data_IF_736760565985
#
_entry.id   IF_736760565985
#
_cell.length_a   1.000
_cell.length_b   1.000
_cell.length_c   1.000
_cell.angle_alpha   90.00
_cell.angle_beta   90.00
_cell.angle_gamma   90.00
#
_symmetry.space_group_name_H-M   'P 1'
#
loop_
_entity.id
_entity.type
_entity.pdbx_description
1 polymer ?
#
# COMPACT_ATOMS: atom_id res chain seq x y z
N UNK A 1 -37.12 -41.76 30.85
CA UNK A 1 -35.49 -41.78 30.68
C UNK A 1 -35.00 -41.13 29.96
N UNK A 2 -34.08 -40.19 30.24
CA UNK A 2 -33.42 -39.31 29.22
C UNK A 2 -31.99 -39.92 28.56
N UNK A 3 -32.45 -40.50 27.03
CA UNK A 3 -31.76 -41.13 26.61
C UNK A 3 -30.32 -40.66 26.16
N UNK A 4 -29.61 -41.33 27.17
CA UNK A 4 -28.06 -40.81 26.94
C UNK A 4 -27.55 -41.55 25.83
N UNK A 5 -27.47 -40.45 24.90
CA UNK A 5 -27.21 -40.32 23.36
C UNK A 5 -25.69 -39.34 23.15
N UNK A 6 -25.14 -38.66 24.21
CA UNK A 6 -24.20 -37.73 23.56
C UNK A 6 -22.64 -38.76 23.76
N UNK A 7 -21.94 -38.43 22.69
CA UNK A 7 -21.06 -39.37 22.40
C UNK A 7 -19.81 -37.98 22.67
N UNK A 8 -19.00 -37.84 24.09
CA UNK A 8 -17.66 -36.53 23.64
C UNK A 8 -16.49 -37.37 23.94
N UNK A 9 -16.21 -37.42 22.70
CA UNK A 9 -14.57 -37.56 22.06
C UNK A 9 -13.86 -36.11 21.82
N UNK A 10 -13.02 -36.14 22.83
CA UNK A 10 -11.66 -35.11 22.02
C UNK A 10 -11.56 -34.61 21.01
N UNK A 11 -11.94 -33.08 20.70
CA UNK A 11 -11.08 -32.70 19.43
C UNK A 11 -9.26 -32.36 19.10
N UNK A 12 -9.11 -31.94 18.01
CA UNK A 12 -10.02 -32.05 16.71
C UNK A 12 -10.21 -33.30 16.23
N UNK A 13 -11.70 -33.28 15.71
CA UNK A 13 -11.87 -34.89 15.15
C UNK A 13 -10.72 -35.16 13.98
N UNK A 14 -10.23 -34.42 13.15
CA UNK A 14 -9.43 -34.82 12.17
C UNK A 14 -8.08 -35.77 12.46
N UNK A 15 -7.83 -35.94 13.82
CA UNK A 15 -6.78 -36.53 14.13
C UNK A 15 -6.92 -38.06 14.30
N UNK A 16 -8.66 -38.22 14.15
CA UNK A 16 -8.52 -39.80 14.12
C UNK A 16 -8.60 -40.37 12.70
N UNK A 17 -8.64 -41.81 12.73
CA UNK A 17 -7.71 -42.69 11.86
C UNK A 17 -9.51 -42.76 11.17
N UNK A 18 -10.23 -43.07 12.24
CA UNK A 18 -11.84 -43.66 11.79
C UNK A 18 -12.94 -42.22 11.90
N UNK A 19 -13.37 -42.31 10.82
CA UNK A 19 -15.15 -41.29 10.46
C UNK A 19 -15.64 -41.58 11.84
N UNK A 20 -14.95 -40.82 12.80
CA UNK A 20 -15.87 -40.97 13.56
C UNK A 20 -17.36 -39.80 13.43
N UNK A 21 -17.49 -39.19 12.36
CA UNK A 21 -19.07 -38.22 12.08
C UNK A 21 -19.86 -39.92 11.81
N UNK A 22 -19.17 -40.60 11.02
CA UNK A 22 -19.86 -41.94 10.31
C UNK A 22 -20.47 -42.82 11.37
N UNK A 23 -19.43 -43.19 12.12
CA UNK A 23 -19.52 -43.96 13.52
C UNK A 23 -20.81 -43.32 14.26
N UNK A 24 -20.68 -41.72 14.84
CA UNK A 24 -21.91 -41.45 15.68
C UNK A 24 -23.17 -41.69 14.95
N UNK A 25 -22.95 -41.50 13.42
CA UNK A 25 -24.69 -41.11 12.69
C UNK A 25 -24.98 -42.72 12.78
N UNK A 26 -24.02 -44.00 12.72
CA UNK A 26 -24.81 -45.00 12.62
C UNK A 26 -25.29 -45.53 14.20
N UNK A 27 -24.31 -45.05 14.97
CA UNK A 27 -24.74 -45.36 16.70
C UNK A 27 -25.59 -44.34 16.98
N UNK A 28 -26.67 -43.44 16.32
CA UNK A 28 -27.50 -42.80 16.75
C UNK A 28 -26.83 -41.66 17.45
N UNK A 29 -25.67 -41.37 17.89
CA UNK A 29 -24.70 -40.43 18.67
C UNK A 29 -24.80 -39.38 18.30
N UNK A 30 -25.12 -38.30 19.35
CA UNK A 30 -24.44 -36.75 18.80
C UNK A 30 -23.10 -36.34 19.55
N UNK A 31 -21.84 -36.31 18.49
CA UNK A 31 -20.71 -35.72 18.86
C UNK A 31 -20.37 -34.44 19.80
N UNK A 32 -20.23 -34.14 20.90
CA UNK A 32 -19.98 -33.34 21.21
C UNK A 32 -18.32 -32.88 21.74
N UNK A 33 -17.62 -32.22 22.06
CA UNK A 33 -16.20 -31.99 21.93
C UNK A 33 -16.08 -32.27 23.88
N UNK A 34 -15.65 -32.91 24.07
CA UNK A 34 -15.01 -33.00 25.46
C UNK A 34 -14.04 -32.25 25.96
N UNK A 35 -13.68 -31.14 25.34
CA UNK A 35 -12.42 -30.22 25.56
C UNK A 35 -12.89 -29.48 26.16
N UNK A 36 -14.41 -28.85 25.93
CA UNK A 36 -14.94 -27.72 25.96
C UNK A 36 -16.00 -27.74 26.96
N UNK A 37 -16.35 -28.74 27.64
CA UNK A 37 -17.25 -28.96 28.30
C UNK A 37 -17.02 -29.89 29.43
N UNK A 38 -17.53 -29.19 30.92
CA UNK A 38 -17.15 -29.65 32.20
C UNK A 38 -17.95 -31.10 32.60
N UNK A 39 -19.55 -30.71 31.94
CA UNK A 39 -20.77 -31.50 32.41
C UNK A 39 -20.52 -32.89 31.24
N UNK A 40 -20.60 -33.89 31.76
CA UNK A 40 -21.27 -35.43 30.83
C UNK A 40 -22.70 -35.65 30.67
N UNK A 41 -23.08 -35.08 31.63
CA UNK A 41 -24.74 -34.85 31.66
C UNK A 41 -25.69 -35.61 30.23
N UNK A 42 -26.13 -37.04 29.86
CA UNK A 42 -26.47 -37.59 28.86
C UNK A 42 -25.38 -37.89 27.99
N UNK A 43 -24.52 -38.10 28.57
CA UNK A 43 -23.27 -39.30 28.04
C UNK A 43 -23.84 -40.77 27.77
N UNK A 44 -23.12 -40.85 26.82
CA UNK A 44 -23.52 -42.65 26.30
C UNK A 44 -22.86 -43.36 27.11
N UNK A 45 -23.41 -44.79 27.59
CA UNK A 45 -23.17 -45.67 28.51
C UNK A 45 -22.10 -46.79 27.31
N UNK A 46 -22.17 -46.58 26.18
CA UNK A 46 -21.54 -47.38 25.51
C UNK A 46 -20.83 -46.43 24.31
N UNK A 47 -19.80 -45.91 24.78
CA UNK A 47 -18.80 -44.99 23.91
C UNK A 47 -18.26 -45.89 22.38
N UNK A 48 -18.22 -45.49 21.72
CA UNK A 48 -17.51 -46.02 20.21
C UNK A 48 -16.02 -45.83 20.44
N UNK A 49 -14.95 -46.78 20.89
CA UNK A 49 -13.38 -46.70 20.41
C UNK A 49 -13.16 -46.60 19.28
N UNK A 50 -12.16 -45.08 19.22
CA UNK A 50 -11.14 -44.64 18.01
C UNK A 50 -10.22 -44.85 18.43
N UNK A 51 -8.97 -44.77 16.93
CA UNK A 51 -8.29 -44.88 17.01
C UNK A 51 -7.53 -43.60 16.70
N UNK A 52 -6.88 -42.86 17.53
CA UNK A 52 -6.00 -41.56 16.82
C UNK A 52 -4.64 -42.17 15.86
N UNK A 53 -5.05 -41.37 14.78
CA UNK A 53 -3.96 -41.22 14.09
C UNK A 53 -2.20 -40.96 14.52
N UNK A 54 -1.27 -41.48 13.88
CA UNK A 54 0.02 -41.87 14.45
C UNK A 54 0.42 -40.25 13.66
N UNK A 55 1.01 -39.05 14.37
CA UNK A 55 1.07 -37.91 13.21
C UNK A 55 2.79 -38.29 13.50
N UNK A 56 3.11 -38.13 13.02
CA UNK A 56 4.23 -37.90 12.83
C UNK A 56 5.01 -36.69 13.55
N UNK A 57 5.85 -37.27 14.51
CA UNK A 57 6.54 -36.45 15.44
C UNK A 57 7.44 -35.75 14.91
N UNK A 58 7.50 -34.34 15.39
CA UNK A 58 8.66 -33.56 14.55
C UNK A 58 9.80 -33.85 13.96
N UNK A 59 10.00 -33.12 12.82
CA UNK A 59 10.86 -34.01 12.45
C UNK A 59 12.17 -33.16 13.17
N UNK A 60 13.13 -33.96 13.90
CA UNK A 60 14.09 -33.61 14.72
C UNK A 60 15.28 -34.21 13.88
N UNK A 61 15.73 -32.65 13.50
CA UNK A 61 16.79 -32.96 12.44
C UNK A 61 17.92 -33.38 13.52
N UNK A 62 18.82 -34.47 13.59
CA UNK A 62 19.57 -34.80 14.10
C UNK A 62 20.80 -34.30 13.12
N UNK A 63 21.54 -33.28 13.91
CA UNK A 63 22.62 -32.51 13.39
C UNK A 63 23.97 -33.05 13.74
N UNK A 64 24.82 -33.82 12.88
CA UNK A 64 26.08 -33.85 13.71
C UNK A 64 27.14 -32.80 14.61
N UNK A 65 28.05 -33.63 15.13
CA UNK A 65 28.27 -32.33 16.14
C UNK A 65 28.99 -31.04 15.49
N UNK A 66 29.66 -31.35 14.30
CA UNK A 66 30.21 -30.44 13.31
C UNK A 66 29.58 -29.09 12.76
N UNK A 67 28.15 -30.07 12.05
CA UNK A 67 27.18 -29.27 11.42
C UNK A 67 26.49 -28.57 12.56
N UNK A 68 26.56 -29.17 13.57
CA UNK A 68 25.37 -27.96 14.77
C UNK A 68 25.98 -26.76 14.65
N UNK A 69 27.55 -26.60 15.03
CA UNK A 69 28.13 -25.36 15.62
C UNK A 69 28.11 -24.71 13.98
N UNK A 70 28.01 -25.05 13.06
CA UNK A 70 28.02 -24.33 11.74
C UNK A 70 26.86 -23.48 11.62
N UNK A 71 25.38 -24.19 12.05
CA UNK A 71 23.81 -23.71 12.11
C UNK A 71 24.32 -22.57 12.74
N UNK A 72 24.39 -22.90 14.56
CA UNK A 72 24.36 -21.86 15.36
C UNK A 72 25.16 -20.79 14.66
N UNK A 73 26.00 -20.53 13.96
CA UNK A 73 26.61 -19.64 13.75
C UNK A 73 25.80 -18.95 12.42
N UNK A 74 25.37 -19.37 11.34
CA UNK A 74 24.91 -19.22 10.58
C UNK A 74 23.32 -18.32 11.16
N UNK A 75 22.86 -19.12 12.11
CA UNK A 75 21.58 -18.40 12.66
C UNK A 75 22.18 -17.21 13.26
N UNK A 76 23.09 -16.94 14.30
CA UNK A 76 24.11 -15.63 14.67
C UNK A 76 23.89 -14.64 13.69
N UNK A 77 24.69 -14.87 12.57
CA UNK A 77 24.79 -14.35 11.41
C UNK A 77 23.58 -13.30 10.85
N UNK A 78 22.35 -14.46 10.73
CA UNK A 78 20.94 -14.32 10.24
C UNK A 78 20.28 -13.06 11.25
N UNK A 79 20.64 -13.24 12.93
CA UNK A 79 20.33 -12.97 13.53
C UNK A 79 20.10 -11.49 13.70
N UNK A 80 21.85 -11.11 13.50
CA UNK A 80 22.87 -10.26 13.44
C UNK A 80 21.65 -9.17 12.14
N UNK A 81 22.36 -9.82 10.95
CA UNK A 81 21.27 -9.05 9.60
C UNK A 81 20.15 -8.78 9.97
N UNK A 82 19.10 -9.72 10.43
CA UNK A 82 17.35 -9.27 10.17
C UNK A 82 17.61 -8.43 12.06
N UNK A 83 18.02 -7.79 12.53
CA UNK A 83 18.15 -6.94 13.87
C UNK A 83 18.85 -5.90 13.11
N UNK A 84 19.71 -6.04 12.75
CA UNK A 84 20.30 -4.56 11.74
C UNK A 84 19.02 -3.91 10.75
N UNK A 85 18.58 -4.86 9.92
CA UNK A 85 17.33 -4.36 8.95
C UNK A 85 16.29 -3.89 9.56
N UNK A 86 15.57 -4.46 10.75
CA UNK A 86 14.89 -3.80 11.52
C UNK A 86 14.86 -2.51 12.26
N UNK A 87 16.12 -2.04 12.65
CA UNK A 87 16.82 -0.70 12.69
C UNK A 87 16.44 0.14 11.75
N UNK A 88 16.75 -0.51 10.71
CA UNK A 88 16.69 0.95 9.54
C UNK A 88 15.03 1.01 9.14
N UNK A 89 14.56 -0.28 9.56
CA UNK A 89 12.90 0.02 9.25
C UNK A 89 11.80 0.97 10.03
N UNK A 90 12.97 0.54 11.59
CA UNK A 90 12.01 1.23 12.79
C UNK A 90 12.64 3.00 12.35
N UNK A 91 13.82 2.92 12.05
CA UNK A 91 14.83 4.26 11.65
C UNK A 91 13.45 5.14 10.35
N UNK A 92 13.14 4.24 9.43
CA UNK A 92 12.32 5.08 8.31
C UNK A 92 10.72 6.10 9.05
N UNK A 93 10.20 4.65 9.99
CA UNK A 93 8.84 5.24 10.48
C UNK A 93 9.25 5.91 11.44
N UNK A 94 10.63 6.47 11.97
CA UNK A 94 10.53 7.48 12.39
C UNK A 94 10.95 8.63 12.13
N UNK A 95 11.02 8.70 10.57
CA UNK A 95 11.87 9.72 9.84
C UNK A 95 13.27 9.92 9.96
N UNK A 96 13.87 9.70 10.65
CA UNK A 96 15.62 9.50 10.93
C UNK A 96 16.31 7.85 10.49
N UNK A 97 17.04 7.93 9.54
CA UNK A 97 17.23 6.46 9.32
C UNK A 97 18.82 6.54 9.69
N UNK A 98 19.30 5.82 10.23
CA UNK A 98 21.24 5.64 10.53
C UNK A 98 21.30 4.62 9.17
N UNK A 99 22.73 5.32 9.04
CA UNK A 99 23.28 4.04 8.23
C UNK A 99 23.69 3.05 9.35
N UNK A 100 23.43 1.70 8.49
CA UNK A 100 24.03 0.60 8.97
C UNK A 100 25.42 0.51 9.09
N UNK A 101 26.39 0.38 10.21
CA UNK A 101 27.58 -0.18 10.10
C UNK A 101 27.93 -1.62 9.87
N UNK A 102 27.09 -2.55 9.58
CA UNK A 102 27.38 -3.75 9.21
C UNK A 102 26.14 -4.43 8.96
N UNK A 103 25.84 -5.45 8.30
CA UNK A 103 24.98 -6.31 7.58
C UNK A 103 24.86 -5.80 6.37
N UNK A 104 25.14 -7.13 5.15
CA UNK A 104 25.27 -6.38 3.73
C UNK A 104 23.86 -6.25 2.85
N UNK A 105 22.94 -6.49 3.58
CA UNK A 105 21.81 -6.82 3.31
C UNK A 105 21.06 -4.87 3.93
N UNK A 106 21.08 -5.16 5.18
CA UNK A 106 21.21 -3.86 5.83
C UNK A 106 21.62 -2.29 5.18
N UNK A 107 22.85 -2.31 4.67
CA UNK A 107 23.05 -1.61 4.03
C UNK A 107 22.79 -1.15 2.71
N UNK A 108 22.39 -2.46 1.73
CA UNK A 108 21.95 -1.67 0.79
C UNK A 108 21.05 -1.46 0.35
N UNK A 109 19.74 -1.69 1.76
CA UNK A 109 18.23 -1.13 1.86
C UNK A 109 18.49 0.22 2.58
N UNK A 110 19.65 0.49 3.37
CA UNK A 110 19.73 2.22 3.31
C UNK A 110 19.97 2.84 2.23
N UNK A 111 21.56 2.43 1.69
CA UNK A 111 21.93 3.02 0.25
C UNK A 111 20.89 3.49 -1.21
N UNK A 112 20.05 2.04 -0.80
CA UNK A 112 18.37 2.65 -1.91
C UNK A 112 17.59 3.42 -1.48
N UNK A 113 17.23 3.37 0.15
CA UNK A 113 16.39 4.37 0.46
C UNK A 113 16.75 5.86 0.88
N UNK A 114 18.48 5.91 1.01
CA UNK A 114 18.79 7.54 0.69
C UNK A 114 18.96 8.18 -0.88
N UNK A 115 19.11 6.82 -1.62
CA UNK A 115 19.01 7.18 -3.21
C UNK A 115 17.75 8.09 -3.54
N UNK A 116 16.61 7.24 -3.23
CA UNK A 116 14.87 7.63 -3.44
C UNK A 116 15.05 9.00 -2.16
N UNK A 117 15.29 9.34 -0.87
CA UNK A 117 15.58 10.78 -0.73
C UNK A 117 16.16 11.57 -1.24
N UNK A 118 17.41 11.46 -1.90
CA UNK A 118 17.99 12.48 -2.78
C UNK A 118 17.06 12.57 -3.95
N UNK A 119 16.35 11.58 -4.99
CA UNK A 119 15.38 11.77 -5.86
C UNK A 119 14.50 12.75 -5.36
N UNK A 120 14.00 12.55 -4.46
CA UNK A 120 12.53 13.41 -3.89
C UNK A 120 13.09 14.89 -3.56
N UNK A 121 14.15 15.31 -2.86
CA UNK A 121 14.56 16.50 -2.80
C UNK A 121 14.76 16.98 -4.38
N UNK A 122 15.52 16.30 -4.87
CA UNK A 122 15.67 17.54 -6.21
C UNK A 122 14.65 17.46 -7.36
N UNK A 123 13.20 16.09 -7.41
CA UNK A 123 11.88 16.87 -7.80
C UNK A 123 11.10 17.52 -6.86
N UNK A 124 11.08 17.55 -5.98
CA UNK A 124 10.83 19.02 -5.27
C UNK A 124 11.47 19.88 -5.09
N UNK A 125 12.46 20.16 -5.36
CA UNK A 125 13.14 21.78 -6.23
C UNK A 125 12.57 21.78 -7.30
N UNK A 126 12.98 20.62 -8.72
CA UNK A 126 11.92 20.33 -9.73
C UNK A 126 10.83 21.12 -10.35
N UNK A 127 10.12 20.51 -8.74
CA UNK A 127 8.43 20.94 -8.86
C UNK A 127 8.63 22.67 -8.24
N UNK A 128 9.38 22.99 -7.64
CA UNK A 128 9.21 24.57 -7.19
C UNK A 128 9.55 25.14 -8.42
N UNK A 129 10.52 25.22 -8.92
CA UNK A 129 11.16 25.91 -10.39
C UNK A 129 9.61 25.88 -11.22
N UNK A 130 8.84 24.79 -11.52
CA UNK A 130 8.51 24.58 -12.37
C UNK A 130 6.67 25.51 -12.04
N UNK A 131 6.83 25.96 -10.51
CA UNK A 131 5.96 26.31 -9.68
C UNK A 131 6.11 27.92 -10.16
N UNK A 132 7.57 28.68 -9.72
CA UNK A 132 7.54 30.11 -10.46
C UNK A 132 7.41 30.22 -12.12
N UNK A 133 7.75 29.16 -13.24
CA UNK A 133 7.85 29.29 -14.08
C UNK A 133 6.23 29.87 -14.41
N UNK A 134 5.67 28.86 -14.02
CA UNK A 134 4.07 29.03 -13.85
C UNK A 134 3.30 30.14 -14.08
N UNK A 135 3.66 30.48 -12.95
CA UNK A 135 2.86 31.70 -11.83
C UNK A 135 3.52 32.96 -12.90
N UNK A 136 5.11 32.85 -13.56
CA UNK A 136 5.39 33.77 -13.89
C UNK A 136 5.12 34.13 -15.54
N UNK A 137 4.68 33.14 -16.48
CA UNK A 137 3.56 32.84 -17.40
C UNK A 137 2.46 33.49 -17.39
N UNK A 138 1.75 32.94 -15.90
CA UNK A 138 0.55 33.56 -16.05
C UNK A 138 0.28 34.89 -15.60
N UNK A 139 1.37 35.84 -15.36
CA UNK A 139 1.16 36.81 -15.04
C UNK A 139 1.48 37.73 -15.98
N UNK A 140 2.61 37.10 -17.22
CA UNK A 140 2.96 37.18 -18.59
C UNK A 140 1.71 37.51 -19.69
N UNK A 141 1.13 36.36 -19.61
CA UNK A 141 -0.21 36.27 -20.13
C UNK A 141 -1.59 37.61 -19.70
N UNK A 142 -1.46 37.72 -18.43
CA UNK A 142 -2.29 38.56 -17.65
C UNK A 142 -1.94 39.62 -18.52
N UNK A 143 -0.98 39.99 -18.50
CA UNK A 143 -0.56 41.87 -19.07
C UNK A 143 -0.65 41.96 -20.40
N UNK A 144 -0.07 40.77 -21.35
CA UNK A 144 -0.75 40.48 -22.58
C UNK A 144 -1.94 41.09 -23.07
N UNK A 145 -3.08 40.14 -22.19
CA UNK A 145 -4.35 40.29 -22.46
C UNK A 145 -5.03 41.79 -22.33
N UNK A 146 -4.12 41.83 -21.41
CA UNK A 146 -4.47 43.56 -20.55
C UNK A 146 -4.50 44.60 -22.23
N UNK A 147 -3.00 44.44 -22.47
CA UNK A 147 -2.81 45.21 -23.36
C UNK A 147 -3.26 45.14 -24.67
N UNK A 148 -3.79 44.08 -24.85
CA UNK A 148 -4.33 43.74 -26.23
C UNK A 148 -5.82 44.04 -26.24
N UNK A 149 -6.48 44.50 -24.60
CA UNK A 149 -8.00 45.20 -24.53
C UNK A 149 -7.72 46.48 -24.84
N UNK A 150 -6.48 47.34 -23.97
CA UNK A 150 -6.26 48.57 -24.39
C UNK A 150 -6.44 48.72 -25.87
N UNK A 151 -5.36 48.06 -26.59
CA UNK A 151 -5.30 48.59 -27.90
C UNK A 151 -6.83 48.71 -28.84
N UNK A 152 -7.19 47.30 -28.63
CA UNK A 152 -8.58 47.04 -29.34
C UNK A 152 -9.63 48.13 -28.87
N UNK A 153 -9.59 48.85 -27.60
CA UNK A 153 -10.36 49.56 -27.32
C UNK A 153 -10.50 50.86 -27.95
N UNK A 154 -8.88 50.98 -27.87
CA UNK A 154 -8.66 52.27 -28.73
C UNK A 154 -8.62 52.21 -29.97
N UNK A 155 -8.42 51.59 -31.33
CA UNK A 155 -9.02 50.86 -32.07
C UNK A 155 -10.92 51.19 -32.39
N UNK A 156 -11.60 50.87 -31.57
CA UNK A 156 -12.84 50.92 -31.48
C UNK A 156 -13.33 52.33 -31.60
N UNK A 157 -12.73 53.19 -30.57
CA UNK A 157 -12.95 54.62 -30.28
C UNK A 157 -12.59 55.41 -31.47
N UNK A 158 -11.51 55.20 -32.11
CA UNK A 158 -11.21 55.60 -33.74
C UNK A 158 -11.91 55.02 -34.65
N UNK A 159 -12.49 54.18 -34.60
CA UNK A 159 -13.92 53.85 -35.50
C UNK A 159 -14.62 54.42 -35.22
N UNK A 160 -15.33 54.22 -33.87
CA UNK A 160 -16.80 55.34 -33.53
C UNK A 160 -16.57 56.94 -33.55
N UNK A 161 -15.48 57.61 -33.68
CA UNK A 161 -14.96 59.09 -34.39
C UNK A 161 -15.27 59.21 -35.42
N UNK A 162 -15.01 58.43 -36.10
CA UNK A 162 -14.57 58.03 -38.14
C UNK A 162 -16.52 57.53 -38.21
N UNK A 163 -16.82 57.00 -37.36
CA UNK A 163 -18.37 56.43 -37.89
C UNK A 163 -18.71 55.14 -38.52
N UNK A 164 -17.39 54.30 -38.25
CA UNK A 164 -17.23 53.20 -39.12
C UNK A 164 -18.06 52.65 -38.16
N UNK A 165 -18.92 51.50 -38.64
CA UNK A 165 -19.47 50.46 -37.93
C UNK A 165 -18.40 49.37 -38.02
N UNK A 166 -18.43 48.39 -37.05
CA UNK A 166 -17.69 47.16 -36.50
C UNK A 166 -18.26 45.95 -36.43
N UNK A 167 -18.01 44.77 -36.04
CA UNK A 167 -18.93 43.76 -35.28
C UNK A 167 -17.78 43.97 -33.66
N UNK A 168 -19.00 43.56 -32.96
CA UNK A 168 -18.78 44.04 -31.11
C UNK A 168 -17.21 42.73 -30.59
N UNK A 169 -17.71 41.83 -31.43
CA UNK A 169 -15.93 40.66 -31.65
C UNK A 169 -15.48 40.63 -32.25
N UNK A 170 -15.32 41.66 -33.63
CA UNK A 170 -13.79 41.15 -34.39
C UNK A 170 -12.51 41.48 -33.81
N UNK A 171 -11.92 41.28 -34.48
CA UNK A 171 -10.42 40.69 -33.80
C UNK A 171 -9.53 41.91 -33.90
N UNK A 172 -8.59 41.52 -33.50
CA UNK A 172 -7.87 42.97 -33.74
C UNK A 172 -7.34 43.57 -34.85
N UNK A 173 -6.75 42.48 -35.54
CA UNK A 173 -6.20 42.51 -36.84
C UNK A 173 -7.06 42.51 -37.93
N UNK A 174 -8.57 42.63 -37.34
CA UNK A 174 -9.53 43.11 -38.34
C UNK A 174 -9.76 44.95 -38.34
N UNK A 175 -9.86 44.91 -36.92
CA UNK A 175 -10.04 46.35 -36.23
C UNK A 175 -9.12 47.39 -37.02
N UNK A 176 -7.59 46.52 -36.79
CA UNK A 176 -6.49 47.39 -37.51
C UNK A 176 -6.43 48.25 -39.24
N UNK A 177 -7.53 46.65 -39.79
CA UNK A 177 -7.28 47.13 -41.24
C UNK A 177 -8.62 48.16 -41.63
N UNK A 178 -9.65 48.02 -40.99
CA UNK A 178 -10.51 49.34 -40.92
C UNK A 178 -9.70 50.51 -40.60
N UNK A 179 -9.79 50.71 -38.86
CA UNK A 179 -8.37 51.67 -39.08
C UNK A 179 -7.86 52.63 -40.14
N UNK A 180 -6.72 51.65 -40.53
CA UNK A 180 -5.94 51.63 -41.59
C UNK A 180 -6.73 52.36 -43.12
N UNK A 181 -7.84 51.93 -43.17
CA UNK A 181 -8.99 52.61 -44.45
C UNK A 181 -9.50 53.74 -44.48
N UNK A 182 -9.77 54.30 -42.57
CA UNK A 182 -9.73 55.60 -42.83
C UNK A 182 -9.40 56.39 -43.43
N UNK A 183 -10.02 57.74 -43.78
CA UNK A 183 -9.26 58.99 -44.77
C UNK A 183 -8.42 59.61 -43.53
N UNK A 184 -7.05 59.66 -43.86
CA UNK A 184 -5.93 60.20 -43.41
C UNK A 184 -6.13 61.85 -43.26
N UNK A 185 -6.87 62.47 -42.07
CA UNK A 185 -6.77 63.97 -42.22
C UNK A 185 -5.50 64.76 -42.94
#
# INVERSE_FOLDING_TARGET
>A
MTDNNIWYLPGPFHRYEDDVKAIAKKAGLIIVDANVTDSRDGATETAPVVTLKEVAAPLVVAVAGDDKVVLEELIGKLQIESDTIRAVIDGLDAGEIEKPEAGELAIRLFQALDGIRLQMVDLADARDDLAAENERLRNELAELRAGEGQEVDALKASLDKAGVSYRANASKESLERLVADLPKA
#
